data_IF_899648199558
#
_entry.id   IF_899648199558
#
_cell.length_a   1.000
_cell.length_b   1.000
_cell.length_c   1.000
_cell.angle_alpha   90.00
_cell.angle_beta   90.00
_cell.angle_gamma   90.00
#
_symmetry.space_group_name_H-M   'P 1'
#
loop_
_entity.id
_entity.type
_entity.pdbx_description
1 polymer ?
#
# COMPACT_ATOMS: atom_id res chain seq x y z
N UNK A 1 25.20 49.63 28.11
CA UNK A 1 24.96 51.15 27.27
C UNK A 1 25.80 51.02 25.47
N UNK A 2 25.24 51.06 24.49
CA UNK A 2 25.58 51.17 22.88
C UNK A 2 26.07 49.92 22.72
N UNK A 3 25.58 49.25 21.69
CA UNK A 3 25.17 49.70 20.55
C UNK A 3 24.20 48.49 19.61
N UNK A 4 23.27 48.51 19.41
CA UNK A 4 22.82 47.94 18.22
C UNK A 4 23.20 48.62 16.46
N UNK A 5 23.65 47.69 16.39
CA UNK A 5 24.16 47.53 14.89
C UNK A 5 23.67 46.51 13.78
N UNK A 6 22.59 46.72 13.12
CA UNK A 6 22.08 46.56 12.41
C UNK A 6 22.72 46.65 10.95
N UNK A 7 22.67 45.20 10.32
CA UNK A 7 23.75 45.23 9.07
C UNK A 7 22.88 44.37 8.27
N UNK A 8 22.37 44.31 7.42
CA UNK A 8 21.65 43.95 6.10
C UNK A 8 22.12 43.41 5.13
N UNK A 9 22.44 42.38 4.61
CA UNK A 9 23.43 42.09 3.75
C UNK A 9 22.22 41.06 3.03
N UNK A 10 21.67 40.84 2.07
CA UNK A 10 21.04 40.23 1.00
C UNK A 10 21.85 39.43 0.37
N UNK A 11 22.49 38.35 0.35
CA UNK A 11 23.04 37.46 -0.94
C UNK A 11 22.13 35.98 -1.06
N UNK A 12 21.44 35.89 -2.06
CA UNK A 12 20.42 35.11 -2.43
C UNK A 12 21.48 33.69 -2.96
N UNK A 13 21.15 32.74 -2.58
CA UNK A 13 21.02 31.62 -3.62
C UNK A 13 19.98 30.64 -3.16
N UNK A 14 19.08 30.94 -4.38
CA UNK A 14 18.38 30.06 -5.19
C UNK A 14 18.49 28.87 -5.39
N UNK A 15 19.13 27.95 -4.06
CA UNK A 15 19.45 26.54 -4.81
C UNK A 15 18.43 25.98 -5.14
N UNK A 16 17.77 25.34 -6.37
CA UNK A 16 17.07 24.48 -6.99
C UNK A 16 17.10 23.09 -6.57
N UNK A 17 16.52 22.66 -5.10
CA UNK A 17 16.10 21.62 -4.98
C UNK A 17 15.30 20.83 -6.18
N UNK A 18 16.57 20.24 -6.87
CA UNK A 18 16.16 18.64 -7.35
C UNK A 18 15.89 18.10 -6.59
N UNK A 19 14.17 18.11 -6.20
CA UNK A 19 13.34 16.91 -5.94
C UNK A 19 13.58 15.77 -6.97
N UNK A 20 14.65 14.91 -6.64
CA UNK A 20 14.63 13.88 -7.69
C UNK A 20 13.03 13.20 -6.93
N UNK A 21 12.27 13.39 -8.03
CA UNK A 21 10.80 12.02 -7.58
C UNK A 21 11.31 10.64 -7.75
N UNK A 22 11.63 10.54 -6.69
CA UNK A 22 11.91 8.77 -6.37
C UNK A 22 10.71 8.16 -7.27
N UNK A 23 10.16 7.48 -8.11
CA UNK A 23 9.01 7.06 -8.73
C UNK A 23 9.28 5.99 -7.49
N UNK A 24 8.84 5.43 -6.52
CA UNK A 24 8.74 4.27 -6.14
C UNK A 24 7.42 4.16 -6.74
N UNK A 25 7.74 3.43 -7.84
CA UNK A 25 6.98 2.57 -8.52
C UNK A 25 6.88 1.19 -7.50
N UNK A 26 5.74 0.80 -6.85
CA UNK A 26 6.00 -0.79 -6.55
C UNK A 26 4.73 -0.79 -5.14
N UNK A 27 5.21 -0.18 -4.35
CA UNK A 27 4.67 0.04 -3.03
C UNK A 27 4.30 1.60 -2.23
N UNK A 28 4.96 2.26 -2.29
CA UNK A 28 4.54 3.60 -1.83
C UNK A 28 3.79 4.65 -2.34
N UNK A 29 2.65 4.03 -3.39
CA UNK A 29 1.88 4.85 -3.96
C UNK A 29 0.43 4.27 -3.32
N UNK A 30 -0.22 5.43 -2.98
CA UNK A 30 -1.82 5.51 -2.88
C UNK A 30 -2.42 4.41 -3.03
N UNK A 31 -3.00 3.20 -2.38
CA UNK A 31 -3.49 2.29 -2.96
C UNK A 31 -5.49 2.90 -3.15
N UNK A 32 -5.57 2.55 -4.37
CA UNK A 32 -7.25 2.96 -5.18
C UNK A 32 -7.44 1.59 -5.32
N UNK A 33 -7.13 0.76 -5.31
CA UNK A 33 -7.78 -0.91 -6.08
C UNK A 33 -8.41 -1.40 -4.78
N UNK A 34 -8.06 -1.86 -3.89
CA UNK A 34 -9.11 -2.40 -2.59
C UNK A 34 -9.07 -1.17 -1.56
N UNK A 35 -9.98 0.12 -2.19
CA UNK A 35 -10.17 1.00 -1.13
C UNK A 35 -12.25 0.72 -0.73
N UNK A 36 -12.57 -0.30 -1.63
CA UNK A 36 -14.03 -0.28 -1.62
C UNK A 36 -14.43 -1.47 -0.70
N UNK A 37 -15.33 -1.30 0.61
CA UNK A 37 -15.33 -2.39 1.23
C UNK A 37 -15.31 -2.44 2.84
N UNK A 38 -15.48 -3.14 3.63
CA UNK A 38 -15.07 -3.18 5.22
C UNK A 38 -13.67 -3.97 5.66
N UNK A 39 -13.01 -5.01 4.61
CA UNK A 39 -12.16 -6.12 4.76
C UNK A 39 -11.41 -5.05 5.52
N UNK A 40 -10.42 -6.30 5.80
CA UNK A 40 -8.93 -5.71 6.51
C UNK A 40 -7.81 -4.91 5.58
N UNK A 41 -7.90 -5.69 4.25
CA UNK A 41 -7.27 -4.91 3.08
C UNK A 41 -7.64 -3.56 2.83
N UNK A 42 -9.25 -3.01 3.36
CA UNK A 42 -9.47 -1.83 2.58
C UNK A 42 -9.58 -1.05 3.56
N UNK A 43 -9.28 -1.30 4.74
CA UNK A 43 -8.57 -0.84 5.99
C UNK A 43 -7.81 -0.03 5.68
N UNK A 44 -6.68 -1.21 5.67
CA UNK A 44 -5.22 -1.13 5.55
C UNK A 44 -4.82 -0.15 4.12
N UNK A 45 -5.13 -0.36 3.24
CA UNK A 45 -5.34 0.51 2.11
C UNK A 45 -5.93 1.69 1.83
N UNK A 46 -6.82 2.23 2.68
CA UNK A 46 -6.97 3.55 3.06
C UNK A 46 -6.28 4.15 4.02
N UNK A 47 -5.89 3.94 5.48
CA UNK A 47 -4.92 4.29 6.31
C UNK A 47 -3.21 4.32 5.48
N UNK A 48 -3.02 3.03 4.97
CA UNK A 48 -1.35 2.82 4.76
C UNK A 48 -0.98 2.75 3.51
N UNK A 49 -1.90 2.71 1.89
CA UNK A 49 -1.37 2.48 0.89
C UNK A 49 -1.14 1.30 0.69
N UNK A 50 -0.66 1.39 -0.63
CA UNK A 50 -0.16 -0.38 -1.09
C UNK A 50 0.76 -1.12 -0.04
N UNK A 51 1.71 -0.76 0.32
CA UNK A 51 2.39 -1.22 0.70
C UNK A 51 1.87 -2.19 2.27
N UNK A 52 0.91 -1.60 3.12
CA UNK A 52 0.24 -1.92 4.39
C UNK A 52 -0.99 -2.76 3.55
N UNK A 53 -1.61 -2.86 2.73
CA UNK A 53 -2.54 -3.56 2.29
C UNK A 53 -2.03 -4.85 1.19
N UNK A 54 -0.79 -5.09 0.81
CA UNK A 54 0.16 -5.95 0.49
C UNK A 54 0.29 -6.62 1.72
N UNK A 55 1.09 -5.98 3.11
CA UNK A 55 1.33 -7.00 4.15
C UNK A 55 -0.38 -7.81 4.85
N UNK A 56 -1.02 -7.05 4.60
CA UNK A 56 -2.86 -7.52 5.25
C UNK A 56 -3.03 -8.70 4.15
N UNK A 57 -2.78 -8.74 2.89
CA UNK A 57 -2.92 -9.69 1.81
C UNK A 57 -1.88 -10.73 2.53
N UNK A 58 -0.48 -10.68 2.58
CA UNK A 58 0.11 -11.70 2.59
C UNK A 58 0.16 -12.15 4.20
N UNK A 59 -0.19 -11.72 5.19
CA UNK A 59 -1.02 -12.19 6.00
C UNK A 59 -2.35 -13.15 6.31
N UNK A 60 -3.36 -12.52 5.38
CA UNK A 60 -4.72 -13.51 5.06
C UNK A 60 -4.28 -14.47 4.69
N UNK A 61 -2.97 -14.81 3.16
CA UNK A 61 -3.04 -15.69 2.71
C UNK A 61 -2.14 -16.84 3.71
N UNK A 62 -1.40 -16.56 4.45
CA UNK A 62 -0.92 -16.97 5.74
C UNK A 62 -1.53 -17.84 6.39
N UNK A 63 -2.53 -16.89 6.79
CA UNK A 63 -3.93 -17.60 7.77
C UNK A 63 -4.47 -18.23 7.08
N UNK A 64 -4.78 -18.40 6.02
CA UNK A 64 -5.89 -19.31 4.98
C UNK A 64 -5.19 -21.12 4.56
N UNK A 65 -3.68 -20.54 4.41
CA UNK A 65 -2.52 -21.73 4.15
C UNK A 65 -2.61 -22.48 5.88
N UNK A 66 -2.95 -21.62 6.37
CA UNK A 66 -2.84 -22.65 8.11
C UNK A 66 -3.92 -23.16 8.41
N UNK A 67 -5.51 -22.60 7.74
CA UNK A 67 -6.63 -22.85 8.16
C UNK A 67 -7.03 -24.56 7.40
N UNK A 68 -6.54 -24.10 6.15
CA UNK A 68 -6.69 -25.32 4.88
C UNK A 68 -5.67 -25.10 4.28
N UNK A 69 -5.00 -26.33 4.18
CA UNK A 69 -4.02 -27.10 3.24
C UNK A 69 -4.42 -27.24 2.07
N UNK A 70 -5.32 -27.75 1.77
CA UNK A 70 -6.10 -27.98 0.38
C UNK A 70 -6.89 -26.69 -0.38
N UNK A 71 -6.92 -25.82 0.10
CA UNK A 71 -7.24 -24.57 -0.90
C UNK A 71 -6.11 -23.94 -1.01
N UNK A 72 -5.85 -23.19 -1.76
CA UNK A 72 -4.41 -22.45 -1.82
C UNK A 72 -4.46 -21.48 -2.86
N UNK A 73 -5.14 -19.76 -1.74
CA UNK A 73 -5.01 -19.23 -2.39
C UNK A 73 -3.19 -18.23 -2.75
N UNK A 74 -2.99 -17.70 -3.88
CA UNK A 74 -1.91 -17.16 -4.23
C UNK A 74 -1.91 -15.94 -4.62
N UNK A 75 -0.82 -15.14 -4.64
CA UNK A 75 -0.92 -13.58 -5.16
C UNK A 75 -1.54 -13.62 -6.53
N UNK A 76 -0.97 -14.36 -7.21
CA UNK A 76 -1.20 -14.45 -8.74
C UNK A 76 -2.62 -15.18 -9.27
N UNK A 77 -3.55 -15.59 -8.32
CA UNK A 77 -4.16 -15.93 -8.36
C UNK A 77 -5.56 -14.74 -8.12
N UNK A 78 -5.19 -13.94 -7.26
CA UNK A 78 -5.92 -12.34 -7.45
C UNK A 78 -5.38 -11.47 -8.38
N UNK A 79 -4.17 -11.39 -8.54
CA UNK A 79 -3.48 -10.21 -9.28
C UNK A 79 -2.64 -11.05 -10.75
N UNK A 80 -3.12 -10.23 -12.04
CA UNK A 80 -2.71 -10.40 -13.17
C UNK A 80 -1.18 -9.84 -13.19
N UNK A 81 -1.08 -9.22 -12.95
CA UNK A 81 0.19 -8.23 -12.42
C UNK A 81 0.66 -7.93 -11.04
N UNK A 82 1.51 -8.24 -10.15
CA UNK A 82 2.38 -7.83 -9.22
C UNK A 82 2.66 -6.71 -8.70
N UNK A 83 3.26 -5.72 -10.20
CA UNK A 83 3.71 -4.65 -10.19
C UNK A 83 3.03 -3.62 -10.13
N UNK A 84 2.03 -3.25 -11.30
CA UNK A 84 0.79 -2.70 -11.05
C UNK A 84 -0.38 -2.51 -10.68
N UNK A 85 -0.15 -4.15 -9.99
CA UNK A 85 -1.12 -4.92 -8.85
C UNK A 85 -2.89 -4.79 -9.80
N UNK A 86 -2.78 -4.93 -11.08
CA UNK A 86 -4.19 -5.42 -11.66
C UNK A 86 -4.52 -6.86 -11.33
N UNK A 87 -6.45 -6.79 -11.35
CA UNK A 87 -6.30 -7.52 -10.97
C UNK A 87 -7.13 -8.74 -12.14
N UNK A 88 -7.52 -9.79 -11.56
CA UNK A 88 -8.55 -10.89 -12.42
C UNK A 88 -9.69 -10.63 -12.58
N UNK A 89 -10.09 -10.98 -13.65
CA UNK A 89 -11.60 -11.00 -13.30
C UNK A 89 -12.80 -11.38 -11.97
N UNK A 90 -11.58 -12.49 -11.91
CA UNK A 90 -12.33 -13.01 -10.46
C UNK A 90 -11.92 -12.71 -9.12
N UNK A 91 -10.82 -12.01 -9.33
CA UNK A 91 -10.56 -11.22 -7.82
C UNK A 91 -11.05 -11.07 -6.61
N UNK A 92 -12.64 -10.17 -6.90
CA UNK A 92 -13.66 -10.26 -5.82
C UNK A 92 -14.33 -11.40 -5.21
N UNK A 93 -14.50 -12.43 -6.07
CA UNK A 93 -14.90 -13.54 -5.73
C UNK A 93 -13.98 -14.81 -5.17
N UNK A 94 -12.75 -14.49 -5.57
CA UNK A 94 -11.47 -15.58 -4.77
C UNK A 94 -11.18 -14.91 -3.19
N UNK A 95 -11.14 -13.07 -3.35
CA UNK A 95 -10.87 -12.41 -2.36
C UNK A 95 -12.23 -12.60 -1.17
N UNK A 96 -13.54 -13.07 -1.38
CA UNK A 96 -14.80 -13.21 -0.83
C UNK A 96 -14.24 -14.49 -0.47
N UNK A 97 -14.50 -15.43 -0.76
CA UNK A 97 -14.26 -16.79 -0.35
C UNK A 97 -12.84 -17.15 0.68
N UNK A 98 -11.76 -16.38 0.55
CA UNK A 98 -10.61 -16.26 1.37
C UNK A 98 -11.30 -15.40 2.60
N UNK A 99 -11.77 -14.47 2.90
CA UNK A 99 -12.17 -13.70 3.40
C UNK A 99 -13.37 -14.88 4.57
N UNK A 100 -14.51 -15.00 3.44
CA UNK A 100 -14.90 -16.32 4.06
C UNK A 100 -15.10 -17.53 4.70
N UNK A 101 -13.45 -18.15 4.37
CA UNK A 101 -12.84 -18.95 4.81
C UNK A 101 -12.01 -18.49 6.32
N UNK A 102 -11.53 -17.70 6.48
CA UNK A 102 -10.76 -16.79 7.59
C UNK A 102 -12.20 -16.28 8.81
N UNK A 103 -13.27 -16.35 8.31
CA UNK A 103 -14.24 -15.43 9.04
C UNK A 103 -14.71 -17.67 9.91
N UNK A 104 -14.87 -18.41 9.49
CA UNK A 104 -14.97 -19.85 9.65
C UNK A 104 -14.15 -19.78 11.19
N UNK A 105 -14.59 -19.82 12.00
CA UNK A 105 -13.70 -19.99 13.47
C UNK A 105 -13.43 -21.78 13.38
#
# INVERSE_FOLDING_TARGET
MKRFAFTMLLAGSVGTAVVSGLALAGDSAKCTIATSGESETAKACKAGGRAQAKKAMKKMVADAKAKDKSQKYTCEGCHKDLDNYELTKNSKEDFAKLEALLAKK
#
